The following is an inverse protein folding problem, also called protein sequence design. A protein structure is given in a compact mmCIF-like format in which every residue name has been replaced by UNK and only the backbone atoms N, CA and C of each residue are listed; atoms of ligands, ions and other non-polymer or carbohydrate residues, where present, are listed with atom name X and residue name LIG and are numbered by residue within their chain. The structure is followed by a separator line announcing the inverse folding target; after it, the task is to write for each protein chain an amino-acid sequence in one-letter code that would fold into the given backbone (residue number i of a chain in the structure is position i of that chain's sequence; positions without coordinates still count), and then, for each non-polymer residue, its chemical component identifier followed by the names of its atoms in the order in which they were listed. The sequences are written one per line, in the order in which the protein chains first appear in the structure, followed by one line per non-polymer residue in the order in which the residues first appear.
data_IF_828491235725
#
_entry.id   IF_828491235725
#
_cell.length_a   1.000
_cell.length_b   1.000
_cell.length_c   1.000
_cell.angle_alpha   90.00
_cell.angle_beta   90.00
_cell.angle_gamma   90.00
#
_symmetry.space_group_name_H-M   'P 1'
#
loop_
_entity.id
_entity.type
_entity.pdbx_description
1 polymer ?
#
# COMPACT_ATOMS: atom_id res chain seq x y z
N UNK A 1 10.91 -1.67 17.60
CA UNK A 1 9.88 -2.62 17.44
C UNK A 1 9.43 -3.18 18.38
N UNK A 2 9.03 -2.68 19.58
CA UNK A 2 8.08 -3.83 20.45
C UNK A 2 6.48 -2.88 19.93
N UNK A 3 6.83 -1.83 19.65
CA UNK A 3 5.64 -1.04 19.17
C UNK A 3 4.96 -1.67 17.92
N UNK A 4 5.84 -1.98 16.75
CA UNK A 4 5.52 -2.05 15.68
C UNK A 4 4.74 -3.65 15.55
N UNK A 5 5.23 -4.40 16.32
CA UNK A 5 4.42 -5.79 17.11
C UNK A 5 3.42 -5.61 17.67
N UNK A 6 2.91 -4.52 18.68
CA UNK A 6 2.05 -4.38 18.92
C UNK A 6 0.78 -4.10 18.26
N UNK A 7 1.40 -3.35 17.03
CA UNK A 7 0.32 -2.52 16.03
C UNK A 7 0.33 -3.48 14.60
N UNK A 8 0.81 -4.39 14.49
CA UNK A 8 1.04 -5.88 13.67
C UNK A 8 -0.07 -6.55 14.21
N UNK A 9 -0.02 -7.01 15.21
CA UNK A 9 -0.99 -7.65 16.24
C UNK A 9 -2.87 -7.28 16.26
N UNK A 10 -2.33 -5.68 16.30
CA UNK A 10 -4.16 -5.56 16.26
C UNK A 10 -4.19 -5.20 15.01
N UNK A 11 -3.82 -4.99 13.86
CA UNK A 11 -3.97 -4.84 12.07
C UNK A 11 -4.51 -6.06 12.11
N UNK A 12 -4.29 -7.23 12.40
CA UNK A 12 -4.20 -8.53 12.13
C UNK A 12 -5.37 -8.98 12.42
N UNK A 13 -6.08 -8.78 13.75
CA UNK A 13 -7.08 -8.44 14.46
C UNK A 13 -8.33 -8.17 14.20
N UNK A 14 -7.90 -6.99 13.38
CA UNK A 14 -8.91 -5.88 12.73
C UNK A 14 -9.23 -6.87 11.20
N UNK A 15 -8.19 -7.46 10.78
CA UNK A 15 -8.32 -7.37 9.37
C UNK A 15 -7.48 -9.07 9.22
N UNK A 16 -7.98 -10.19 9.94
CA UNK A 16 -7.29 -11.31 9.19
C UNK A 16 -7.02 -11.50 8.03
N UNK A 17 -5.83 -12.52 7.76
CA UNK A 17 -5.24 -12.85 6.67
C UNK A 17 -6.02 -13.99 6.12
N UNK A 18 -6.34 -13.91 5.60
CA UNK A 18 -7.37 -15.00 4.60
C UNK A 18 -6.65 -15.48 3.36
N UNK A 19 -5.40 -14.91 3.02
CA UNK A 19 -4.97 -15.55 1.77
C UNK A 19 -3.68 -16.52 1.94
N UNK A 20 -3.71 -17.24 0.87
CA UNK A 20 -2.37 -18.13 1.07
C UNK A 20 -1.11 -17.20 1.50
N UNK A 21 -0.15 -17.99 1.98
CA UNK A 21 0.86 -17.20 2.44
C UNK A 21 1.72 -16.34 0.90
N UNK A 22 2.56 -17.32 0.18
CA UNK A 22 2.98 -16.48 -0.72
C UNK A 22 2.60 -15.65 -1.62
N UNK A 23 1.17 -15.86 -1.82
CA UNK A 23 0.32 -14.56 -2.60
C UNK A 23 -0.10 -13.35 -1.07
N UNK A 24 -0.08 -13.58 -0.19
CA UNK A 24 -0.20 -12.32 0.82
C UNK A 24 1.30 -12.21 1.05
N UNK A 25 2.40 -12.44 0.31
CA UNK A 25 4.05 -11.91 0.46
C UNK A 25 4.09 -11.50 -0.64
N UNK A 26 3.52 -11.68 -2.06
CA UNK A 26 3.79 -10.93 -3.15
C UNK A 26 2.64 -9.80 -3.10
N UNK A 27 1.73 -9.96 -2.52
CA UNK A 27 1.02 -8.44 -2.73
C UNK A 27 1.26 -7.53 -1.54
N UNK A 28 1.96 -8.07 -0.39
CA UNK A 28 2.45 -6.72 0.45
C UNK A 28 3.74 -6.22 0.37
N UNK A 29 4.58 -7.32 -1.05
CA UNK A 29 5.70 -6.69 -1.47
C UNK A 29 5.48 -5.37 -2.53
N UNK A 30 4.52 -5.58 -3.07
CA UNK A 30 3.53 -4.91 -4.23
C UNK A 30 3.16 -3.38 -3.56
N UNK A 31 2.62 -3.92 -2.61
CA UNK A 31 1.49 -2.40 -1.84
C UNK A 31 2.84 -1.68 -1.12
N UNK A 32 3.99 -2.23 -0.87
CA UNK A 32 4.46 -1.11 0.08
C UNK A 32 5.58 -0.47 -1.08
N UNK A 33 5.60 -1.08 -2.56
CA UNK A 33 5.83 -0.27 -3.83
C UNK A 33 5.17 0.78 -3.70
N UNK A 34 3.78 0.80 -4.20
CA UNK A 34 2.73 1.15 -4.64
C UNK A 34 2.73 2.46 -3.36
N UNK A 35 2.81 2.19 -1.90
CA UNK A 35 2.80 2.98 -0.56
C UNK A 35 4.06 3.80 -1.11
N UNK A 36 5.29 3.58 -1.09
CA UNK A 36 6.05 4.68 -1.92
C UNK A 36 6.65 5.40 -2.73
N UNK A 37 5.84 4.92 -4.07
CA UNK A 37 5.28 5.61 -5.01
C UNK A 37 4.38 6.49 -4.85
N UNK A 38 3.20 6.38 -3.71
CA UNK A 38 1.86 7.38 -3.74
C UNK A 38 2.78 8.26 -2.79
N UNK A 39 3.57 8.18 -1.56
CA UNK A 39 3.79 8.66 -0.62
C UNK A 39 4.90 10.03 -1.15
N UNK A 40 5.96 9.40 -2.15
CA UNK A 40 6.96 10.08 -2.50
C UNK A 40 6.95 10.42 -4.25
N UNK A 41 6.01 10.08 -5.13
CA UNK A 41 6.06 10.33 -6.34
C UNK A 41 6.71 9.92 -6.87
N UNK A 42 7.88 8.84 -6.38
CA UNK A 42 9.12 8.21 -7.28
C UNK A 42 8.58 6.62 -7.72
N UNK A 43 8.52 6.74 -8.82
CA UNK A 43 8.58 5.01 -9.38
C UNK A 43 6.65 4.57 -9.90
N UNK A 44 5.69 6.12 -9.75
CA UNK A 44 4.32 5.73 -10.11
C UNK A 44 4.35 5.55 -11.64
N UNK A 45 5.48 5.52 -12.29
CA UNK A 45 5.23 4.87 -13.97
C UNK A 45 5.05 3.23 -14.06
N UNK A 46 5.84 2.45 -12.93
CA UNK A 46 5.56 1.22 -12.80
C UNK A 46 4.18 0.68 -12.14
N UNK A 47 3.18 1.61 -11.80
CA UNK A 47 1.82 0.97 -12.07
C UNK A 47 0.85 2.26 -12.42
N UNK A 48 0.65 1.91 -13.82
CA UNK A 48 -0.06 2.85 -14.69
C UNK A 48 -1.59 3.04 -14.48
N UNK A 49 -1.84 1.77 -13.59
CA UNK A 49 -3.29 1.58 -12.98
C UNK A 49 -3.85 2.19 -11.63
N UNK A 50 -2.57 2.30 -10.77
CA UNK A 50 -2.67 2.79 -9.51
C UNK A 50 -3.07 4.62 -9.68
N UNK A 51 -1.98 5.16 -10.47
CA UNK A 51 -1.21 6.43 -11.10
C UNK A 51 -1.39 7.21 -12.17
N UNK A 52 -2.60 6.78 -12.86
CA UNK A 52 -2.73 7.11 -14.06
C UNK A 52 -2.32 8.88 -14.63
N UNK A 53 -2.50 9.52 -13.52
CA UNK A 53 -1.43 10.76 -13.95
C UNK A 53 -0.35 11.03 -14.18
N UNK A 54 0.35 9.94 -13.72
CA UNK A 54 1.83 9.71 -14.33
C UNK A 54 1.88 8.87 -15.28
N UNK A 55 0.98 8.72 -16.08
CA UNK A 55 1.34 8.18 -17.43
C UNK A 55 0.83 9.17 -18.73
N UNK A 56 0.12 10.44 -18.25
CA UNK A 56 -0.27 11.27 -18.89
C UNK A 56 0.64 12.28 -19.44
N UNK A 57 2.07 12.26 -18.48
CA UNK A 57 3.38 13.20 -18.57
C UNK A 57 2.26 14.36 -17.21
N UNK A 58 1.55 14.53 -16.94
CA UNK A 58 0.82 15.81 -16.01
C UNK A 58 2.05 15.45 -14.94
N UNK A 59 2.88 16.81 -14.71
CA UNK A 59 4.18 17.10 -14.34
C UNK A 59 4.40 15.98 -12.73
N UNK A 60 5.82 15.82 -12.68
CA UNK A 60 6.56 15.01 -11.43
C UNK A 60 5.35 16.06 -10.15
N UNK A 61 4.64 15.45 -9.20
CA UNK A 61 3.94 15.57 -8.01
C UNK A 61 5.11 15.84 -7.19
N UNK A 62 5.29 16.97 -6.35
CA UNK A 62 6.51 17.23 -5.66
C UNK A 62 6.20 16.11 -4.05
N UNK A 63 7.13 14.93 -3.76
CA UNK A 63 6.97 14.26 -3.23
C UNK A 63 6.43 15.04 -1.51
N UNK A 64 5.20 14.31 -1.41
CA UNK A 64 4.57 14.32 -0.39
C UNK A 64 5.49 14.19 0.81
N UNK A 65 6.09 12.95 1.15
CA UNK A 65 6.69 12.40 2.25
C UNK A 65 8.61 12.16 1.90
N UNK A 66 8.97 12.55 2.41
CA UNK A 66 10.58 12.71 2.26
C UNK A 66 11.52 11.15 2.60
N UNK A 67 10.69 10.17 4.03
CA UNK A 67 11.16 9.37 4.69
C UNK A 67 9.72 8.76 5.00
N UNK A 68 9.49 7.43 4.50
CA UNK A 68 8.38 6.24 4.84
C UNK A 68 9.00 5.72 5.73
N UNK A 69 8.05 4.91 7.06
CA UNK A 69 8.33 3.79 7.74
C UNK A 69 7.03 3.26 7.81
N UNK A 70 6.92 1.90 7.48
CA UNK A 70 5.65 0.75 7.66
C UNK A 70 6.28 0.38 8.73
N UNK A 71 5.09 0.32 9.44
CA UNK A 71 5.03 -0.08 10.70
C UNK A 71 4.24 -1.55 11.10
N UNK A 72 3.21 -1.96 10.27
CA UNK A 72 2.44 -2.62 9.58
C UNK A 72 1.91 -3.19 8.66
N UNK A 73 1.46 -4.06 8.27
CA UNK A 73 0.90 -5.08 7.03
C UNK A 73 0.48 -6.05 6.96
N UNK A 74 -0.94 -6.19 6.45
CA UNK A 74 -1.72 -7.38 5.89
C UNK A 74 -1.81 -7.39 4.65
N UNK A 75 -1.80 -8.19 4.28
CA UNK A 75 -2.63 -8.66 2.85
C UNK A 75 -4.10 -9.86 2.99
N UNK A 76 -5.42 -8.91 2.37
CA UNK A 76 -5.94 -10.11 2.56
C UNK A 76 -7.51 -10.00 1.47
N UNK A 77 -7.78 -10.96 1.79
CA UNK A 77 -8.79 -11.10 0.32
C UNK A 77 -9.90 -10.56 0.80
N UNK A 78 -10.45 -9.56 -0.31
CA UNK A 78 -11.96 -9.14 -0.54
C UNK A 78 -12.87 -10.18 -0.30
N UNK A 79 -14.02 -9.48 -0.34
CA UNK A 79 -15.40 -10.48 -0.11
C UNK A 79 -15.73 -11.01 -1.68
N UNK A 80 -15.28 -10.25 -2.62
CA UNK A 80 -15.49 -10.89 -4.18
C UNK A 80 -14.13 -11.31 -4.82
N UNK A 81 -14.20 -12.15 -5.32
CA UNK A 81 -13.58 -13.23 -5.55
C UNK A 81 -12.97 -12.40 -7.01
N UNK A 82 -11.23 -12.15 -7.05
CA UNK A 82 -10.26 -11.78 -8.06
C UNK A 82 -9.78 -10.61 -7.23
N UNK A 83 -10.48 -10.36 -6.15
CA UNK A 83 -9.94 -9.23 -5.41
C UNK A 83 -9.10 -9.57 -4.00
N UNK A 84 -7.87 -8.71 -3.67
CA UNK A 84 -7.45 -8.38 -2.52
C UNK A 84 -7.36 -7.06 -2.11
N UNK A 85 -6.76 -6.78 -0.52
CA UNK A 85 -6.76 -5.11 -0.42
C UNK A 85 -5.49 -5.53 0.67
N UNK A 86 -4.72 -4.98 0.72
CA UNK A 86 -3.48 -4.46 1.46
C UNK A 86 -3.28 -3.34 2.05
N UNK A 87 -3.58 -3.54 3.68
CA UNK A 87 -3.61 -2.73 4.76
C UNK A 87 -2.06 -2.54 5.24
N UNK A 88 -2.30 -1.07 4.84
CA UNK A 88 -0.48 -0.92 5.49
C UNK A 88 -0.64 0.49 6.30
N UNK A 89 -0.13 0.34 8.00
CA UNK A 89 -0.06 1.40 8.76
C UNK A 89 1.25 1.73 8.73
N UNK A 90 2.05 3.44 8.53
CA UNK A 90 2.81 4.11 8.20
C UNK A 90 3.23 5.15 8.68
N UNK A 91 4.53 5.97 9.16
CA UNK A 91 4.53 6.81 9.66
C UNK A 91 5.38 7.46 8.77
N UNK A 92 5.33 8.54 8.43
CA UNK A 92 6.56 9.58 7.54
C UNK A 92 6.58 10.84 7.80
N UNK A 93 7.91 11.48 7.44
CA UNK A 93 7.77 12.79 7.21
C UNK A 93 7.49 13.69 6.35
N UNK A 94 6.97 14.78 6.62
CA UNK A 94 7.05 15.57 5.06
C UNK A 94 8.32 16.35 4.66
N UNK A 95 8.71 17.42 3.88
CA UNK A 95 9.48 17.86 3.40
C UNK A 95 10.24 18.94 4.42
N UNK A 96 8.95 19.71 5.65
CA UNK A 96 9.53 20.38 6.36
C UNK A 96 9.86 19.86 8.28
N UNK A 97 10.07 18.57 7.93
CA UNK A 97 10.46 17.67 9.10
C UNK A 97 9.49 17.34 10.02
N UNK A 98 8.06 17.68 9.47
CA UNK A 98 6.55 16.90 10.74
C UNK A 98 6.40 15.74 10.32
N UNK A 99 6.53 15.23 11.79
CA UNK A 99 6.20 13.87 11.66
C UNK A 99 4.63 13.32 11.47
N UNK A 100 4.23 12.29 10.61
CA UNK A 100 2.76 12.16 10.94
C UNK A 100 3.04 10.47 10.87
N UNK A 101 2.59 9.82 12.29
CA UNK A 101 2.39 8.66 12.27
C UNK A 101 0.61 7.81 12.37
N UNK A 102 0.88 6.29 12.28
CA UNK A 102 -0.42 6.05 12.48
C UNK A 102 -1.17 5.98 11.11
N UNK A 103 -0.95 6.44 10.04
CA UNK A 103 -1.57 6.54 8.84
C UNK A 103 -1.80 5.04 8.49
N UNK A 104 -3.46 4.86 8.01
CA UNK A 104 -3.65 3.94 7.27
C UNK A 104 -3.55 4.03 5.61
N UNK A 105 -3.10 3.22 4.97
CA UNK A 105 -3.33 3.21 3.41
C UNK A 105 -3.45 1.58 3.14
N UNK A 106 -4.70 1.70 2.11
CA UNK A 106 -5.54 0.95 1.95
C UNK A 106 -5.32 0.31 0.28
N UNK A 107 -5.01 -0.15 0.00
CA UNK A 107 -4.32 -0.63 -1.64
C UNK A 107 -5.11 -1.97 -1.77
N UNK A 108 -6.05 -1.32 -2.91
CA UNK A 108 -6.71 -2.37 -3.41
C UNK A 108 -5.79 -3.44 -4.72
N UNK A 109 -5.92 -4.70 -5.01
CA UNK A 109 -5.44 -5.20 -5.36
C UNK A 109 -6.55 -5.78 -6.90
N UNK A 110 -6.91 -5.81 -8.09
CA UNK A 110 -7.37 -6.75 -8.99
C UNK A 110 -6.53 -7.61 -9.92
N UNK A 111 -7.30 -9.26 -9.99
CA UNK A 111 -6.56 -10.12 -10.92
C UNK A 111 -7.70 -10.44 -11.86
N UNK A 112 -7.43 -10.39 -12.99
CA UNK A 112 -8.16 -11.54 -14.25
C UNK A 112 -8.32 -12.50 -13.77
N UNK A 113 -9.58 -13.59 -13.77
CA UNK A 113 -9.48 -14.62 -13.54
C UNK A 113 -8.70 -15.45 -14.50
N UNK A 114 -7.24 -16.24 -14.09
CA UNK A 114 -6.91 -17.51 -15.04
C UNK A 114 -5.00 -16.76 -14.78
N UNK A 115 -4.77 -15.51 -15.11
CA UNK A 115 -3.42 -15.07 -15.32
C UNK A 115 -2.52 -15.05 -14.68
N UNK A 116 -3.03 -15.21 -12.73
CA UNK A 116 -2.02 -14.71 -11.52
C UNK A 116 -1.85 -13.25 -11.29
N UNK A 117 -1.92 -12.76 -12.24
CA UNK A 117 -1.29 -11.01 -11.84
C UNK A 117 -2.14 -10.37 -11.73
N UNK A 118 -1.71 -9.69 -10.22
CA UNK A 118 -2.02 -8.92 -9.48
C UNK A 118 -1.87 -7.46 -9.73
N UNK A 119 -3.03 -6.70 -10.42
CA UNK A 119 -2.92 -4.98 -10.55
C UNK A 119 -3.01 -4.11 -9.53
N UNK A 120 -2.50 -3.31 -8.85
CA UNK A 120 -3.14 -2.36 -8.11
C UNK A 120 -3.93 -1.73 -8.88
N UNK A 121 -5.25 -1.18 -7.92
CA UNK A 121 -6.03 0.28 -7.78
C UNK A 121 -5.10 1.30 -7.55
N UNK A 122 -5.91 2.39 -7.13
CA UNK A 122 -5.45 4.01 -6.93
C UNK A 122 -5.50 3.58 -4.88
N UNK A 123 -4.74 3.36 -4.33
CA UNK A 123 -4.67 3.37 -3.29
C UNK A 123 -5.39 4.81 -2.27
N UNK A 124 -5.87 4.22 -1.16
CA UNK A 124 -6.83 5.45 -0.41
C UNK A 124 -6.12 5.14 1.01
N UNK A 125 -5.69 6.72 1.16
CA UNK A 125 -4.83 7.04 2.43
C UNK A 125 -6.06 7.69 3.92
N UNK A 126 -6.26 7.24 4.70
CA UNK A 126 -6.71 7.84 5.91
C UNK A 126 -6.04 8.75 6.63
N UNK A 127 -6.41 9.68 7.19
CA UNK A 127 -5.55 10.69 8.15
C UNK A 127 -5.76 10.64 9.16
#
# INVERSE_FOLDING_TARGET
MAGDRAIQRLLERSWPADLPGEQAATLLAWGRKVLLADATGLGRGQFPTAFPEAVDGAGAVAPAFTRIRIQAAVARQDTRAGRAVVHLVWAGADRGGTYTDGRLTDIPFHHARGDGTWTPQPPTTTS
#
